data_IF_831586862213
#
_entry.id   IF_831586862213
#
_cell.length_a   1.000
_cell.length_b   1.000
_cell.length_c   1.000
_cell.angle_alpha   90.00
_cell.angle_beta   90.00
_cell.angle_gamma   90.00
#
_symmetry.space_group_name_H-M   'P 1'
#
loop_
_entity.id
_entity.type
_entity.pdbx_description
1 polymer ?
#
# COMPACT_ATOMS: atom_id res chain seq x y z
N UNK A 1 -0.70 -17.37 -18.69
CA UNK A 1 -1.57 -17.41 -17.67
C UNK A 1 -2.21 -18.28 -17.83
N UNK A 2 -2.66 -19.55 -17.43
CA UNK A 2 -3.85 -20.50 -18.47
C UNK A 2 -5.33 -19.94 -17.87
N UNK A 3 -6.33 -19.73 -18.47
CA UNK A 3 -7.21 -19.74 -18.04
C UNK A 3 -8.27 -20.34 -17.69
N UNK A 4 -7.66 -22.15 -17.76
CA UNK A 4 -8.14 -22.87 -16.55
C UNK A 4 -8.69 -23.22 -15.49
N UNK A 5 -7.73 -22.48 -14.49
CA UNK A 5 -7.58 -22.07 -13.27
C UNK A 5 -8.55 -21.70 -12.58
N UNK A 6 -10.06 -21.41 -13.03
CA UNK A 6 -11.45 -20.95 -12.67
C UNK A 6 -12.46 -21.69 -13.36
N UNK A 7 -12.72 -22.83 -12.46
CA UNK A 7 -14.05 -23.59 -13.35
C UNK A 7 -15.26 -23.50 -12.42
N UNK A 8 -16.41 -23.42 -13.03
CA UNK A 8 -17.74 -23.52 -12.88
C UNK A 8 -18.18 -24.82 -12.18
N UNK A 9 -17.71 -25.67 -12.50
CA UNK A 9 -17.83 -27.27 -12.32
C UNK A 9 -16.93 -27.98 -11.43
N UNK A 10 -17.83 -28.45 -9.92
CA UNK A 10 -17.17 -29.56 -9.68
C UNK A 10 -16.88 -30.80 -9.67
N UNK A 11 -15.98 -31.30 -9.03
CA UNK A 11 -15.49 -32.23 -9.62
C UNK A 11 -16.31 -33.60 -9.33
N UNK A 12 -15.99 -34.66 -9.56
CA UNK A 12 -17.17 -35.78 -9.21
C UNK A 12 -17.40 -36.46 -7.98
N UNK A 13 -18.49 -35.98 -7.71
CA UNK A 13 -18.80 -36.00 -5.85
C UNK A 13 -19.21 -34.99 -5.09
N UNK A 14 -18.64 -33.52 -5.55
CA UNK A 14 -18.78 -32.63 -4.69
C UNK A 14 -19.85 -31.74 -5.20
N UNK A 15 -20.72 -31.05 -3.94
CA UNK A 15 -21.52 -29.95 -4.69
C UNK A 15 -21.26 -28.79 -4.35
N UNK A 16 -20.82 -28.16 -5.54
CA UNK A 16 -20.92 -26.23 -5.86
C UNK A 16 -22.17 -25.93 -5.62
N UNK A 17 -22.40 -24.87 -4.58
CA UNK A 17 -23.17 -23.91 -4.14
C UNK A 17 -23.39 -22.95 -5.31
N UNK A 18 -24.80 -22.21 -5.86
CA UNK A 18 -24.68 -21.67 -6.72
C UNK A 18 -24.13 -20.21 -6.63
N UNK A 19 -23.22 -19.68 -7.42
CA UNK A 19 -22.16 -18.41 -7.28
C UNK A 19 -20.70 -18.84 -7.11
N UNK A 20 -20.34 -20.19 -6.68
CA UNK A 20 -19.22 -20.35 -6.20
C UNK A 20 -18.19 -20.76 -7.69
N UNK A 21 -17.31 -20.96 -7.28
CA UNK A 21 -15.90 -21.29 -8.15
C UNK A 21 -14.52 -21.31 -7.61
N UNK A 22 -14.40 -22.96 -8.84
CA UNK A 22 -13.46 -23.41 -7.94
C UNK A 22 -11.74 -22.92 -8.27
N UNK A 23 -10.91 -22.29 -7.60
CA UNK A 23 -9.63 -21.74 -8.12
C UNK A 23 -8.71 -23.30 -7.78
N UNK A 24 -8.04 -23.43 -8.82
CA UNK A 24 -7.44 -24.62 -9.29
C UNK A 24 -5.99 -23.96 -9.21
N UNK A 25 -4.38 -24.23 -8.39
CA UNK A 25 -3.36 -23.83 -8.31
C UNK A 25 -2.83 -23.91 -6.93
N UNK A 26 -1.68 -23.69 -6.90
CA UNK A 26 -0.65 -23.63 -5.85
C UNK A 26 -1.03 -22.14 -5.11
N UNK A 27 -1.49 -22.97 -3.79
CA UNK A 27 -2.05 -21.58 -2.84
C UNK A 27 -0.53 -20.87 -2.04
N UNK A 28 -0.05 -19.74 -2.75
CA UNK A 28 0.96 -18.90 -1.42
C UNK A 28 0.17 -17.92 -1.14
N UNK A 29 -0.21 -18.90 0.59
CA UNK A 29 -0.48 -18.01 1.61
C UNK A 29 0.30 -17.18 1.97
N UNK A 30 0.80 -15.95 1.81
CA UNK A 30 1.48 -14.88 2.25
C UNK A 30 0.64 -14.32 3.91
N UNK A 31 1.33 -15.02 5.01
CA UNK A 31 0.74 -14.63 5.85
C UNK A 31 1.98 -13.72 6.66
N UNK A 32 1.54 -12.93 7.71
CA UNK A 32 2.28 -12.05 8.58
C UNK A 32 2.96 -10.93 7.88
N UNK A 33 2.84 -10.48 6.43
CA UNK A 33 2.94 -9.57 5.62
C UNK A 33 3.54 -8.18 6.70
N UNK A 34 4.75 -8.15 6.57
CA UNK A 34 4.85 -6.77 7.48
C UNK A 34 4.04 -5.66 6.30
N UNK A 35 2.71 -5.04 7.37
CA UNK A 35 2.82 -4.04 6.49
C UNK A 35 3.30 -2.67 6.56
N UNK A 36 4.18 -2.70 6.40
CA UNK A 36 5.34 -1.49 6.26
C UNK A 36 5.25 -0.71 5.17
N UNK A 37 4.81 0.77 4.75
CA UNK A 37 4.95 1.30 3.66
C UNK A 37 5.78 2.71 4.11
N UNK A 38 6.77 3.30 2.96
CA UNK A 38 7.17 4.68 2.78
C UNK A 38 6.52 5.41 2.26
N UNK A 39 6.40 6.54 2.46
CA UNK A 39 6.31 8.31 1.78
C UNK A 39 7.35 8.53 1.48
N UNK A 40 7.41 9.37 0.30
CA UNK A 40 8.64 10.66 -0.12
C UNK A 40 7.74 11.39 -1.34
N UNK A 41 8.77 12.51 -1.35
CA UNK A 41 8.36 13.26 -2.36
C UNK A 41 9.15 12.89 -3.46
N UNK A 42 8.49 12.55 -4.64
CA UNK A 42 8.66 12.60 -6.23
C UNK A 42 8.40 13.74 -6.91
N UNK A 43 9.53 13.88 -8.11
CA UNK A 43 8.91 15.02 -8.87
C UNK A 43 8.52 14.31 -10.24
N UNK A 44 7.83 15.17 -10.10
CA UNK A 44 6.64 14.87 -12.09
C UNK A 44 6.47 15.89 -12.59
N UNK A 45 7.65 16.55 -13.27
CA UNK A 45 8.05 17.78 -14.07
C UNK A 45 8.23 18.35 -13.08
N UNK A 46 7.45 20.02 -12.99
CA UNK A 46 8.32 20.58 -12.25
C UNK A 46 7.12 20.80 -10.85
N UNK A 47 6.14 20.05 -10.97
CA UNK A 47 5.52 19.78 -9.21
C UNK A 47 6.00 18.69 -8.70
N UNK A 48 6.15 18.54 -6.97
CA UNK A 48 6.46 17.92 -6.45
C UNK A 48 5.03 16.61 -5.69
N UNK A 49 5.21 16.07 -5.97
CA UNK A 49 4.16 14.99 -5.65
C UNK A 49 4.70 13.93 -4.43
N UNK A 50 3.49 13.50 -3.32
CA UNK A 50 3.99 12.61 -2.15
C UNK A 50 3.52 11.24 -2.96
N UNK A 51 4.63 10.49 -2.79
CA UNK A 51 4.37 8.94 -3.76
C UNK A 51 4.80 7.88 -2.17
N UNK A 52 3.34 6.68 -1.97
CA UNK A 52 3.64 5.90 -0.83
C UNK A 52 3.51 4.47 -1.61
N UNK A 53 4.56 3.24 -0.93
CA UNK A 53 4.64 2.16 -1.71
C UNK A 53 5.43 1.19 -0.71
N UNK A 54 5.80 0.51 -1.17
CA UNK A 54 6.96 -0.86 -0.41
C UNK A 54 8.51 -0.04 -0.36
N UNK A 55 9.06 -0.23 0.87
CA UNK A 55 9.96 0.41 1.36
C UNK A 55 11.00 0.79 0.03
N UNK A 56 11.37 -0.24 -0.36
CA UNK A 56 12.28 -0.48 -1.39
C UNK A 56 11.84 0.24 -2.49
N UNK A 57 10.64 0.51 -2.97
CA UNK A 57 10.48 1.52 -4.02
C UNK A 57 10.23 2.41 -4.02
N UNK A 58 10.47 2.78 -2.57
CA UNK A 58 10.12 4.90 -2.02
C UNK A 58 11.68 5.10 -2.18
N UNK A 59 12.96 3.91 -1.63
CA UNK A 59 14.12 4.55 -1.56
C UNK A 59 14.73 4.63 -2.92
N UNK A 60 14.45 3.65 -3.93
CA UNK A 60 14.84 3.68 -5.46
C UNK A 60 14.34 5.16 -5.93
N UNK A 61 13.71 5.89 -5.71
CA UNK A 61 13.16 6.71 -6.09
C UNK A 61 12.79 7.93 -5.56
N UNK A 62 12.87 8.11 -4.58
CA UNK A 62 13.23 9.59 -3.80
C UNK A 62 14.21 9.53 -2.53
N UNK A 63 15.10 10.71 -2.75
CA UNK A 63 16.13 10.79 -1.86
C UNK A 63 15.66 10.91 -0.42
N UNK A 64 14.52 11.35 -0.01
CA UNK A 64 14.09 11.50 1.27
C UNK A 64 12.55 10.47 1.46
N UNK A 65 12.38 9.69 2.61
CA UNK A 65 11.41 8.73 2.54
C UNK A 65 10.96 8.62 4.19
N UNK A 66 9.87 8.83 4.63
CA UNK A 66 9.43 8.10 5.89
C UNK A 66 8.61 7.18 5.98
N UNK A 67 9.49 6.49 6.75
CA UNK A 67 8.42 5.08 7.11
C UNK A 67 7.31 4.51 7.62
N UNK A 68 6.79 4.58 7.36
CA UNK A 68 4.79 4.17 8.12
C UNK A 68 4.75 2.62 8.64
N UNK A 69 4.26 2.02 9.57
CA UNK A 69 3.58 1.17 10.47
C UNK A 69 1.83 1.75 10.80
N UNK A 70 0.82 0.91 10.55
CA UNK A 70 -0.35 0.28 11.59
C UNK A 70 0.01 0.90 12.39
N UNK A 71 -0.99 2.05 13.35
CA UNK A 71 -0.79 2.35 14.65
C UNK A 71 -2.50 2.91 14.91
N UNK A 72 -1.80 3.65 16.06
CA UNK A 72 -2.74 5.03 16.90
C UNK A 72 -2.80 6.15 16.03
N UNK A 73 -2.18 6.81 15.66
CA UNK A 73 -2.58 8.22 15.32
C UNK A 73 -3.49 8.39 14.11
N UNK A 74 -3.93 9.25 13.81
CA UNK A 74 -4.85 9.82 12.85
C UNK A 74 -3.99 10.27 11.47
N UNK A 75 -4.14 10.01 10.27
CA UNK A 75 -3.91 11.05 9.19
C UNK A 75 -3.38 12.17 9.25
N UNK A 76 -4.80 12.80 9.75
CA UNK A 76 -4.52 14.35 10.33
C UNK A 76 -2.99 15.09 10.83
N UNK A 77 -2.33 14.18 11.35
CA UNK A 77 -1.41 14.06 12.59
C UNK A 77 -0.36 13.94 12.00
N UNK A 78 -0.39 12.66 11.13
CA UNK A 78 0.63 12.47 10.00
C UNK A 78 1.07 13.18 9.08
N UNK A 79 0.05 13.58 8.02
CA UNK A 79 0.11 14.38 6.99
C UNK A 79 0.94 15.90 7.46
N UNK A 80 0.74 16.49 9.03
CA UNK A 80 1.43 17.29 9.21
C UNK A 80 2.93 17.31 9.45
N UNK A 81 3.18 15.89 10.00
CA UNK A 81 4.48 15.81 10.41
C UNK A 81 5.07 15.80 8.92
N UNK A 82 4.86 14.85 7.87
CA UNK A 82 5.09 15.00 6.89
C UNK A 82 5.22 15.70 6.00
N UNK A 83 4.59 16.73 5.84
CA UNK A 83 4.57 18.14 5.69
C UNK A 83 5.60 19.16 5.94
N UNK A 84 5.88 18.72 7.43
CA UNK A 84 6.97 19.28 8.28
C UNK A 84 8.29 18.72 7.53
N UNK A 85 8.18 17.80 7.55
CA UNK A 85 9.61 16.75 7.05
C UNK A 85 9.55 16.75 6.18
N UNK A 86 9.39 16.99 4.87
CA UNK A 86 9.18 17.39 3.32
C UNK A 86 8.90 18.76 3.47
N UNK A 87 9.28 19.77 3.77
CA UNK A 87 8.99 21.38 3.75
C UNK A 87 9.96 22.17 2.65
N UNK A 88 11.06 21.07 2.26
CA UNK A 88 11.55 21.76 0.79
C UNK A 88 11.20 21.24 -0.38
N UNK A 89 10.16 20.77 -0.27
CA UNK A 89 9.22 20.04 -1.05
C UNK A 89 7.62 20.75 -1.08
N UNK A 90 7.05 21.28 -1.85
CA UNK A 90 5.77 21.92 -1.76
C UNK A 90 5.39 21.07 -2.28
N UNK A 91 4.56 20.50 -1.08
CA UNK A 91 3.64 18.83 -1.25
C UNK A 91 1.81 19.81 -0.67
N UNK A 92 1.12 18.98 -1.53
CA UNK A 92 -0.15 19.67 -1.38
C UNK A 92 -0.56 18.34 0.24
N UNK A 93 -0.84 19.21 0.85
CA UNK A 93 -1.46 18.18 2.07
C UNK A 93 -2.78 17.27 1.47
N UNK A 94 -3.89 17.46 0.90
CA UNK A 94 -4.87 16.53 0.01
C UNK A 94 -4.17 15.27 -0.53
N UNK A 95 -3.59 15.39 -1.02
CA UNK A 95 -2.63 14.38 -2.04
C UNK A 95 -1.68 13.35 -0.62
N UNK A 96 -1.06 13.99 0.71
CA UNK A 96 -0.44 13.24 1.08
C UNK A 96 -1.43 12.68 2.03
N UNK A 97 -2.94 13.07 2.23
CA UNK A 97 -3.86 11.96 3.12
C UNK A 97 -4.10 10.96 2.11
N UNK A 98 -4.16 11.47 0.87
CA UNK A 98 -4.60 9.92 -0.08
C UNK A 98 -3.57 9.18 -0.47
N UNK A 99 -2.19 9.67 -0.13
CA UNK A 99 -1.03 8.38 -0.57
C UNK A 99 -1.09 7.60 1.13
N UNK A 100 -1.76 7.91 2.31
CA UNK A 100 -1.67 6.99 3.26
C UNK A 100 -2.38 6.02 3.25
N UNK A 101 -2.04 4.98 3.92
CA UNK A 101 -3.05 3.52 3.73
C UNK A 101 -3.85 3.81 5.10
N UNK A 102 -5.41 2.83 4.11
CA UNK A 102 -6.33 3.62 5.59
C UNK A 102 -6.05 3.08 6.61
N UNK A 103 -7.11 3.79 7.45
CA UNK A 103 -6.85 3.40 9.24
C UNK A 103 -6.18 4.30 9.52
N UNK A 104 -5.73 3.58 10.78
CA UNK A 104 -4.79 4.40 11.74
C UNK A 104 -3.14 4.30 11.53
N UNK A 105 -2.28 5.06 11.63
CA UNK A 105 -1.03 4.34 11.08
C UNK A 105 -0.08 5.33 12.43
N UNK A 106 0.98 4.93 12.26
CA UNK A 106 2.24 5.86 12.91
C UNK A 106 3.41 5.53 12.06
N UNK A 107 4.13 6.91 12.13
CA UNK A 107 5.26 7.01 11.67
C UNK A 107 6.43 6.32 12.59
N UNK A 108 7.33 5.05 11.61
CA UNK A 108 8.38 4.64 12.45
C UNK A 108 9.47 5.49 12.24
N UNK A 109 9.78 6.62 13.05
CA UNK A 109 11.11 7.43 13.47
C UNK A 109 11.99 7.17 14.65
N UNK A 110 13.53 6.31 13.76
CA UNK A 110 13.78 5.92 14.92
C UNK A 110 14.35 4.80 15.28
#
# INVERSE_FOLDING_TARGET
MDPEQVTKEPESGEYLTKGAFVVRGDRDYLHNMKVECAVGPYKIGETWVPIAGPEEAIEEQCEKMIKLKPGHTKKSEIEKELNREFSNHDLDLDYIIRSLPPGKSEIKNR
#
